data_IF_920767083823
#
_entry.id   IF_920767083823
#
_cell.length_a   1.000
_cell.length_b   1.000
_cell.length_c   1.000
_cell.angle_alpha   90.00
_cell.angle_beta   90.00
_cell.angle_gamma   90.00
#
_symmetry.space_group_name_H-M   'P 1'
#
loop_
_entity.id
_entity.type
_entity.pdbx_description
1 polymer ?
#
# COMPACT_ATOMS: atom_id res chain seq x y z
N UNK A 1 20.98 3.44 3.79
CA UNK A 1 19.30 3.64 3.23
C UNK A 1 19.28 3.34 1.62
N UNK A 2 20.24 3.50 0.72
CA UNK A 2 20.14 2.95 -0.65
C UNK A 2 19.65 1.95 -0.89
N UNK A 3 20.37 0.70 -0.34
CA UNK A 3 20.06 -0.67 -0.70
C UNK A 3 18.70 -1.05 -0.78
N UNK A 4 17.17 -0.51 0.28
CA UNK A 4 16.27 -0.96 0.06
C UNK A 4 15.24 -0.36 -0.76
N UNK A 5 15.69 0.92 -1.50
CA UNK A 5 15.10 1.33 -2.14
C UNK A 5 15.17 0.78 -3.61
N UNK A 6 16.28 0.54 -3.69
CA UNK A 6 17.00 -0.05 -5.22
C UNK A 6 16.12 -1.32 -5.09
N UNK A 7 15.78 -2.36 -4.19
CA UNK A 7 15.19 -3.23 -4.24
C UNK A 7 13.96 -3.44 -4.66
N UNK A 8 13.07 -2.33 -4.09
CA UNK A 8 11.72 -2.31 -4.64
C UNK A 8 11.68 -1.21 -6.00
N UNK A 9 12.16 -0.71 -6.38
CA UNK A 9 12.31 -0.07 -7.56
C UNK A 9 12.46 -1.46 -8.43
N UNK A 10 14.22 -2.07 -8.85
CA UNK A 10 14.23 -2.89 -9.46
C UNK A 10 13.60 -3.89 -9.63
N UNK A 11 12.73 -4.34 -8.84
CA UNK A 11 11.65 -5.41 -8.71
C UNK A 11 10.24 -5.26 -9.92
N UNK A 12 10.19 -3.51 -9.16
CA UNK A 12 8.85 -3.00 -10.81
C UNK A 12 8.87 -3.11 -11.60
N UNK A 13 10.06 -2.29 -12.18
CA UNK A 13 10.47 -2.08 -13.80
C UNK A 13 11.04 -3.85 -14.45
N UNK A 14 10.99 -4.70 -14.19
CA UNK A 14 11.69 -5.85 -14.23
C UNK A 14 10.32 -7.34 -14.90
N UNK A 15 9.31 -6.54 -14.42
CA UNK A 15 7.92 -7.41 -14.73
C UNK A 15 7.72 -6.71 -16.23
N UNK A 16 7.97 -5.62 -17.11
CA UNK A 16 7.83 -5.16 -18.29
C UNK A 16 8.18 -5.87 -19.40
N UNK A 17 8.98 -6.86 -19.11
CA UNK A 17 9.76 -7.67 -20.34
C UNK A 17 9.31 -8.86 -20.51
N UNK A 18 7.96 -8.95 -20.32
CA UNK A 18 7.78 -10.72 -20.88
C UNK A 18 9.28 -11.75 -20.40
N UNK A 19 9.76 -11.80 -19.07
CA UNK A 19 10.22 -13.06 -18.62
C UNK A 19 9.57 -12.72 -17.68
N UNK A 20 9.38 -13.96 -17.00
CA UNK A 20 9.12 -14.23 -15.40
C UNK A 20 10.15 -14.27 -14.66
N UNK A 21 10.70 -13.07 -14.34
CA UNK A 21 11.99 -13.34 -13.39
C UNK A 21 11.48 -14.25 -12.18
N UNK A 22 12.36 -15.39 -12.39
CA UNK A 22 11.64 -15.76 -10.91
C UNK A 22 12.56 -15.29 -9.59
N UNK A 23 11.16 -15.02 -8.54
CA UNK A 23 11.66 -14.68 -7.67
C UNK A 23 12.56 -14.59 -6.72
N UNK A 24 13.13 -13.46 -6.32
CA UNK A 24 14.94 -14.30 -6.07
C UNK A 24 14.44 -15.20 -4.57
N UNK A 25 15.52 -16.37 -3.76
CA UNK A 25 14.72 -17.62 -3.28
C UNK A 25 14.84 -17.04 -2.32
N UNK A 26 15.10 -16.07 -1.08
CA UNK A 26 14.68 -14.99 -0.02
C UNK A 26 12.91 -14.52 -0.15
N UNK A 27 12.59 -14.37 -1.28
CA UNK A 27 10.79 -13.58 -1.68
C UNK A 27 10.36 -15.03 -1.45
N UNK A 28 10.88 -16.16 -2.13
CA UNK A 28 10.24 -17.54 -2.17
C UNK A 28 9.83 -18.37 -0.35
N UNK A 29 10.56 -17.75 -0.06
CA UNK A 29 11.25 -18.45 1.51
C UNK A 29 10.34 -17.49 2.63
N UNK A 30 10.15 -16.29 2.03
CA UNK A 30 9.08 -15.38 2.88
C UNK A 30 8.07 -15.67 2.48
N UNK A 31 7.28 -15.92 1.39
CA UNK A 31 5.98 -16.44 0.62
C UNK A 31 5.65 -17.69 0.70
N UNK A 32 6.26 -18.43 1.76
CA UNK A 32 6.08 -19.91 1.99
C UNK A 32 4.71 -20.06 2.85
N UNK A 33 3.76 -20.27 2.06
CA UNK A 33 2.06 -20.39 2.59
C UNK A 33 1.81 -19.03 3.15
N UNK A 34 1.86 -18.28 2.12
CA UNK A 34 1.73 -16.86 2.00
C UNK A 34 1.27 -16.09 0.70
N UNK A 35 0.38 -15.38 0.40
CA UNK A 35 0.55 -14.66 -0.95
C UNK A 35 0.95 -13.40 -0.76
N UNK A 36 2.41 -12.86 -0.79
CA UNK A 36 3.09 -11.79 -1.30
C UNK A 36 2.85 -11.31 -2.78
N UNK A 37 2.31 -9.60 -2.32
CA UNK A 37 1.56 -8.81 -3.52
C UNK A 37 2.62 -7.96 -3.51
N UNK A 38 2.75 -7.57 -4.95
CA UNK A 38 3.04 -5.65 -4.88
C UNK A 38 1.83 -4.99 -4.89
N UNK A 39 2.18 -3.18 -4.41
CA UNK A 39 0.73 -2.88 -4.80
C UNK A 39 1.37 -1.11 -5.52
N UNK A 40 0.41 -0.95 -6.09
CA UNK A 40 0.66 0.68 -6.89
C UNK A 40 -0.47 1.84 -6.84
N UNK A 41 -0.42 2.91 -6.32
CA UNK A 41 -1.26 3.77 -6.38
C UNK A 41 -1.14 4.97 -7.19
N UNK A 42 -1.94 5.28 -8.57
CA UNK A 42 -1.40 6.34 -9.47
C UNK A 42 -1.80 8.01 -8.97
N UNK A 43 -2.99 7.30 -8.26
CA UNK A 43 -3.82 8.53 -7.69
C UNK A 43 -4.49 8.73 -6.53
N UNK A 44 -4.98 9.85 -6.03
CA UNK A 44 -5.18 9.73 -4.57
C UNK A 44 -6.63 11.39 -4.47
N UNK A 45 -7.48 10.97 -5.12
CA UNK A 45 -8.66 12.20 -4.71
C UNK A 45 -8.61 12.41 -3.47
N UNK A 46 -8.58 13.77 -3.34
CA UNK A 46 -8.37 14.99 -1.54
C UNK A 46 -9.87 15.33 -1.74
N UNK A 47 -10.42 14.85 -0.40
CA UNK A 47 -11.91 15.87 -0.34
C UNK A 47 -11.73 17.73 -0.10
N UNK A 48 -10.41 17.50 0.49
CA UNK A 48 -10.98 19.22 0.52
C UNK A 48 -9.29 19.74 -0.34
N UNK A 49 -9.63 20.15 -1.66
CA UNK A 49 -9.00 20.64 -2.69
C UNK A 49 -7.63 21.66 -2.27
N UNK A 50 -6.53 21.71 -2.69
CA UNK A 50 -5.25 22.94 -2.36
C UNK A 50 -4.89 23.15 -3.71
N UNK A 51 -4.03 24.23 -3.74
CA UNK A 51 -3.48 24.02 -4.86
C UNK A 51 -1.95 23.72 -4.42
N UNK A 52 -1.85 23.90 -3.14
CA UNK A 52 -0.48 22.69 -2.63
C UNK A 52 -0.30 21.55 -2.72
N UNK A 53 -1.42 20.77 -3.12
CA UNK A 53 -1.92 19.54 -3.27
C UNK A 53 -1.10 18.60 -4.35
N UNK A 54 -0.59 18.00 -3.98
CA UNK A 54 1.02 17.46 -5.32
C UNK A 54 0.26 15.99 -5.68
N UNK A 55 0.40 15.23 -6.71
CA UNK A 55 0.32 14.20 -7.22
C UNK A 55 0.75 12.84 -5.89
N UNK A 56 -0.22 12.12 -5.60
CA UNK A 56 0.40 10.93 -4.58
C UNK A 56 0.51 9.87 -4.76
N UNK A 57 1.70 9.27 -5.92
CA UNK A 57 1.91 7.91 -6.15
C UNK A 57 2.32 6.96 -4.89
N UNK A 58 2.25 5.86 -5.27
CA UNK A 58 2.11 4.66 -4.13
C UNK A 58 2.76 3.89 -4.37
N UNK A 59 3.84 2.96 -3.76
CA UNK A 59 4.25 1.74 -4.37
C UNK A 59 4.18 1.08 -2.50
N UNK A 60 4.28 -0.54 -2.81
CA UNK A 60 4.24 -0.83 -1.92
C UNK A 60 4.22 -2.44 -2.06
N UNK A 61 4.59 -3.70 -1.02
CA UNK A 61 4.43 -5.16 -0.74
C UNK A 61 3.70 -5.33 0.36
N UNK A 62 2.75 -6.03 0.09
CA UNK A 62 1.67 -6.47 0.89
C UNK A 62 1.95 -7.76 1.19
N UNK A 63 1.91 -8.55 2.35
CA UNK A 63 1.49 -9.79 2.36
C UNK A 63 0.35 -10.45 3.11
N UNK A 64 -0.44 -11.23 2.27
CA UNK A 64 -1.62 -11.74 3.20
C UNK A 64 -1.14 -13.07 3.94
N UNK A 65 -1.43 -13.86 5.07
CA UNK A 65 -1.51 -14.72 5.79
C UNK A 65 -2.08 -15.82 5.19
N UNK A 66 -1.94 -17.18 5.82
CA UNK A 66 -3.57 -18.09 5.88
C UNK A 66 -4.44 -17.70 6.73
N UNK A 67 -4.28 -17.21 8.16
CA UNK A 67 -5.53 -16.61 8.92
C UNK A 67 -5.83 -15.60 8.27
N UNK A 68 -5.40 -14.76 7.16
CA UNK A 68 -6.39 -13.64 6.91
C UNK A 68 -5.62 -12.12 7.37
N UNK A 69 -4.69 -12.29 8.00
CA UNK A 69 -4.15 -11.26 8.73
C UNK A 69 -3.21 -10.68 7.36
N UNK A 70 -2.87 -9.23 7.65
CA UNK A 70 -2.17 -8.12 6.54
C UNK A 70 -0.76 -7.66 6.74
N UNK A 71 0.25 -7.72 6.46
CA UNK A 71 0.96 -6.75 7.19
C UNK A 71 2.13 -6.60 5.78
N UNK A 72 2.82 -4.96 5.74
CA UNK A 72 2.97 -4.56 4.84
C UNK A 72 3.93 -3.31 4.89
N UNK A 73 4.34 -2.60 3.66
CA UNK A 73 5.49 -1.57 3.56
C UNK A 73 4.77 -0.61 2.34
N UNK A 74 4.59 0.29 2.21
CA UNK A 74 4.20 0.87 0.80
C UNK A 74 5.12 2.34 1.40
N UNK A 75 5.57 2.70 -0.10
CA UNK A 75 6.40 4.12 -0.24
C UNK A 75 5.71 5.08 -1.17
N UNK A 76 5.22 5.99 -0.70
CA UNK A 76 5.03 6.97 -1.64
C UNK A 76 5.82 8.64 -1.49
N UNK A 77 4.96 9.82 -2.02
CA UNK A 77 5.16 11.18 -2.24
C UNK A 77 3.96 11.34 -1.48
N UNK A 78 4.03 12.10 -0.04
CA UNK A 78 2.58 12.67 0.27
C UNK A 78 1.92 13.67 -0.24
N UNK A 79 0.70 14.25 -0.23
CA UNK A 79 0.32 15.67 -0.71
C UNK A 79 1.32 16.52 -0.80
N UNK A 80 1.72 16.83 -0.25
CA UNK A 80 2.95 17.69 -0.12
C UNK A 80 4.50 17.77 -0.62
N UNK A 81 4.69 16.62 -1.54
CA UNK A 81 5.70 16.20 -2.30
C UNK A 81 6.71 15.82 -0.83
N UNK A 82 6.53 15.58 -0.24
CA UNK A 82 7.26 14.61 0.92
C UNK A 82 7.35 13.46 0.51
N UNK A 83 8.75 12.37 0.68
CA UNK A 83 9.03 10.85 0.62
C UNK A 83 8.16 10.52 1.50
N UNK A 84 7.24 9.58 2.17
CA UNK A 84 6.88 9.11 3.12
C UNK A 84 7.04 7.12 2.82
N UNK A 85 6.91 7.12 4.17
CA UNK A 85 6.46 5.52 4.37
C UNK A 85 5.23 5.18 4.95
N UNK A 86 4.80 4.01 5.15
CA UNK A 86 4.29 3.40 6.11
C UNK A 86 4.27 1.69 5.87
N UNK A 87 4.37 1.54 7.22
CA UNK A 87 4.61 0.49 7.58
C UNK A 87 3.76 -0.27 8.57
N UNK A 88 3.24 -1.41 7.87
CA UNK A 88 1.51 -1.85 8.82
C UNK A 88 2.02 -3.45 9.29
N UNK A 89 2.62 -3.37 10.35
CA UNK A 89 2.51 -5.15 10.84
C UNK A 89 1.27 -5.37 11.02
N UNK A 90 0.51 -4.61 11.37
CA UNK A 90 -1.46 -5.45 11.97
C UNK A 90 -2.20 -4.85 10.73
N UNK A 91 -3.11 -5.58 10.02
CA UNK A 91 -4.04 -5.68 9.24
C UNK A 91 -5.18 -7.27 8.94
N UNK A 92 -6.27 -7.09 8.43
CA UNK A 92 -6.81 -8.13 8.34
C UNK A 92 -7.86 -8.02 7.03
N UNK A 93 -7.89 -9.18 6.36
CA UNK A 93 -8.85 -9.30 4.99
C UNK A 93 -10.22 -9.98 5.31
N UNK A 94 -11.51 -9.60 5.08
CA UNK A 94 -12.69 -10.15 5.30
C UNK A 94 -13.40 -10.53 3.67
N UNK A 95 -12.91 -11.49 3.26
CA UNK A 95 -13.23 -11.88 1.70
C UNK A 95 -15.25 -12.15 1.52
N UNK A 96 -15.44 -11.99 0.25
CA UNK A 96 -17.14 -12.15 0.22
C UNK A 96 -17.74 -11.08 0.96
N UNK A 97 -17.52 -10.30 1.11
CA UNK A 97 -18.16 -8.72 1.89
C UNK A 97 -19.34 -9.05 1.48
N UNK A 98 -20.78 -9.03 2.33
CA UNK A 98 -22.23 -9.05 2.35
C UNK A 98 -22.76 -10.02 1.39
N UNK A 99 -21.56 -11.45 1.20
CA UNK A 99 -22.00 -12.06 0.15
C UNK A 99 -21.89 -12.03 -1.30
N UNK A 100 -21.07 -10.89 -1.69
CA UNK A 100 -20.59 -10.76 -2.91
C UNK A 100 -19.23 -11.15 -3.58
N UNK A 101 -18.99 -12.13 -4.39
CA UNK A 101 -17.76 -12.55 -4.61
C UNK A 101 -16.49 -11.50 -5.01
N UNK A 102 -15.62 -11.88 -5.12
CA UNK A 102 -14.71 -11.51 -5.49
C UNK A 102 -14.45 -10.11 -4.58
N UNK A 103 -15.67 -9.55 -3.73
CA UNK A 103 -15.67 -8.10 -2.96
C UNK A 103 -15.04 -8.39 -1.52
N UNK A 104 -13.67 -7.65 -1.36
CA UNK A 104 -13.37 -7.87 0.08
C UNK A 104 -13.26 -6.75 1.38
N UNK A 105 -13.23 -6.27 2.40
CA UNK A 105 -12.95 -5.44 3.42
C UNK A 105 -11.20 -5.94 3.29
N UNK A 106 -11.03 -4.57 3.42
CA UNK A 106 -9.54 -5.05 3.75
C UNK A 106 -9.46 -3.77 5.23
N UNK A 107 -8.33 -4.30 5.82
CA UNK A 107 -7.79 -3.11 6.76
C UNK A 107 -6.43 -3.06 7.32
N UNK A 108 -5.72 -1.93 7.71
CA UNK A 108 -4.32 -2.19 8.19
C UNK A 108 -4.34 -1.02 8.97
N UNK A 109 -3.33 -1.39 10.41
CA UNK A 109 -2.53 -0.16 10.86
C UNK A 109 -1.22 -0.76 10.86
N UNK A 110 -0.73 0.57 11.54
CA UNK A 110 0.71 0.79 11.33
C UNK A 110 1.01 2.14 11.57
N UNK A 111 2.31 2.34 11.34
CA UNK A 111 3.16 4.02 11.47
C UNK A 111 3.24 4.30 10.14
N UNK A 112 3.07 5.39 10.05
CA UNK A 112 3.32 6.55 8.59
C UNK A 112 4.61 7.18 9.27
N UNK A 113 5.42 7.52 8.59
CA UNK A 113 6.62 8.56 8.56
C UNK A 113 6.78 9.43 7.33
N UNK A 114 7.30 11.14 7.55
CA UNK A 114 7.44 11.21 6.40
C UNK A 114 6.27 12.49 6.34
N UNK A 115 5.67 13.06 7.01
CA UNK A 115 4.97 14.65 7.54
C UNK A 115 5.73 15.26 8.29
N UNK A 116 6.49 15.81 7.71
CA UNK A 116 7.67 17.05 8.60
C UNK A 116 6.92 18.53 8.37
N UNK A 117 7.98 19.40 9.09
CA UNK A 117 7.91 20.65 9.09
C UNK A 117 7.56 21.19 7.30
N UNK A 118 7.01 22.06 6.82
CA UNK A 118 5.59 22.48 7.74
C UNK A 118 4.50 22.36 7.92
N UNK A 119 4.70 20.90 7.06
CA UNK A 119 3.42 20.08 7.05
C UNK A 119 2.95 18.85 7.95
N UNK A 120 3.64 18.73 9.04
CA UNK A 120 3.48 17.63 10.40
C UNK A 120 1.97 18.00 10.90
N UNK A 121 1.66 18.98 11.34
CA UNK A 121 0.00 18.93 11.50
C UNK A 121 -1.27 18.48 10.56
N UNK A 122 -0.91 18.17 9.48
CA UNK A 122 -1.68 17.87 8.55
C UNK A 122 -1.94 16.11 8.79
N UNK A 123 -1.56 15.48 9.44
CA UNK A 123 -1.79 13.99 9.60
C UNK A 123 -1.88 13.86 11.37
N UNK A 124 -3.05 13.40 12.33
CA UNK A 124 -3.29 13.57 13.23
C UNK A 124 -1.99 13.16 14.02
N UNK A 125 -2.35 13.07 15.60
CA UNK A 125 -0.71 12.47 16.23
C UNK A 125 0.23 12.54 15.58
N UNK A 126 0.89 13.27 14.84
CA UNK A 126 2.48 13.45 14.53
C UNK A 126 2.73 14.01 15.36
N UNK A 127 4.37 13.18 15.57
CA UNK A 127 5.51 13.50 16.67
C UNK A 127 6.80 13.24 15.87
N UNK A 128 7.22 14.22 15.34
CA UNK A 128 8.81 14.13 14.60
C UNK A 128 8.24 13.58 13.34
N UNK A 129 7.54 13.44 12.82
CA UNK A 129 7.38 12.90 11.15
C UNK A 129 7.12 11.71 11.24
N UNK A 130 6.42 10.95 12.57
CA UNK A 130 5.96 10.15 12.90
C UNK A 130 4.38 10.20 13.23
N UNK A 131 3.48 9.73 12.69
CA UNK A 131 2.07 9.10 12.91
C UNK A 131 1.14 7.93 13.03
N UNK A 132 0.37 7.51 13.73
CA UNK A 132 -0.32 5.99 14.08
C UNK A 132 -1.49 6.33 12.84
N UNK A 133 -1.73 5.68 11.99
CA UNK A 133 -2.49 5.46 10.84
C UNK A 133 -3.22 4.07 11.00
N UNK A 134 -5.00 4.07 10.44
CA UNK A 134 -5.50 2.77 10.17
C UNK A 134 -6.59 3.21 9.19
N UNK A 135 -5.93 2.43 8.49
CA UNK A 135 -6.93 2.59 7.08
C UNK A 135 -7.84 1.68 5.97
N UNK A 136 -9.20 1.88 6.36
CA UNK A 136 -10.03 0.57 5.45
C UNK A 136 -9.71 1.02 4.59
N UNK A 137 -10.25 0.03 3.63
CA UNK A 137 -10.59 -0.37 2.25
C UNK A 137 -11.36 -1.49 1.39
N UNK A 138 -11.79 -0.87 0.67
CA UNK A 138 -12.82 -2.04 0.12
C UNK A 138 -12.01 -2.37 -1.24
N UNK A 139 -11.69 -3.90 -1.32
CA UNK A 139 -10.89 -4.33 -2.70
C UNK A 139 -11.98 -5.55 -3.92
N UNK A 140 -11.94 -4.72 -4.95
CA UNK A 140 -12.37 -6.35 -5.70
C UNK A 140 -11.45 -6.94 -6.60
N UNK A 141 -11.70 -8.13 -6.70
CA UNK A 141 -10.87 -9.08 -7.39
C UNK A 141 -11.18 -8.75 -8.99
N UNK A 142 -10.86 -8.44 -10.24
CA UNK A 142 -11.24 -8.42 -11.10
C UNK A 142 -10.79 -9.48 -12.29
N UNK A 143 -9.69 -9.91 -11.84
CA UNK A 143 -9.41 -10.84 -12.49
C UNK A 143 -8.43 -11.57 -11.39
N UNK A 144 -8.42 -13.44 -11.57
CA UNK A 144 -7.42 -14.01 -10.60
C UNK A 144 -6.28 -13.37 -9.75
N UNK A 145 -5.92 -12.94 -8.71
CA UNK A 145 -4.88 -12.43 -8.13
C UNK A 145 -4.89 -10.77 -8.84
N UNK A 146 -5.19 -9.96 -9.11
CA UNK A 146 -5.24 -8.86 -9.54
C UNK A 146 -6.89 -8.42 -9.14
N UNK A 147 -6.28 -7.01 -8.46
CA UNK A 147 -7.36 -6.50 -7.33
C UNK A 147 -7.42 -4.57 -7.56
N UNK A 148 -8.03 -4.46 -7.91
CA UNK A 148 -8.61 -2.91 -7.25
C UNK A 148 -8.90 -2.58 -5.87
N UNK A 149 -8.67 -1.65 -5.40
CA UNK A 149 -8.70 -1.22 -4.07
C UNK A 149 -8.90 0.19 -3.73
N UNK A 150 -9.95 0.23 -2.83
CA UNK A 150 -10.22 2.22 -2.61
C UNK A 150 -9.62 1.95 -1.03
N UNK A 151 -8.66 2.90 -0.95
CA UNK A 151 -8.45 3.22 0.50
C UNK A 151 -8.86 4.15 1.13
N UNK A 152 -9.59 4.62 1.83
CA UNK A 152 -10.12 5.02 2.81
C UNK A 152 -8.99 6.41 3.82
N UNK A 153 -8.83 7.24 3.29
CA UNK A 153 -7.78 7.97 4.36
C UNK A 153 -8.35 8.93 4.86
N UNK A 154 -9.48 8.50 6.05
CA UNK A 154 -10.27 9.29 6.58
C UNK A 154 -10.74 10.58 6.11
N UNK A 155 -10.39 11.71 6.51
CA UNK A 155 -11.24 13.13 6.02
C UNK A 155 -10.41 13.45 4.89
N UNK A 156 -8.81 13.08 5.02
CA UNK A 156 -8.04 13.32 3.65
C UNK A 156 -8.68 13.27 2.51
N UNK A 157 -9.21 11.36 2.22
CA UNK A 157 -9.85 11.47 0.23
C UNK A 157 -9.50 9.80 0.29
N UNK A 158 -9.48 9.79 -0.86
CA UNK A 158 -9.72 8.35 -1.34
C UNK A 158 -8.25 8.03 -1.65
N UNK A 159 -7.31 6.55 -1.91
CA UNK A 159 -6.43 6.94 -2.79
C UNK A 159 -6.88 5.07 -3.57
N UNK A 160 -6.89 5.28 -4.72
CA UNK A 160 -7.16 4.04 -6.04
C UNK A 160 -5.72 3.69 -5.59
N UNK A 161 -6.10 2.16 -6.00
CA UNK A 161 -4.58 1.27 -5.65
C UNK A 161 -4.81 0.14 -6.61
N UNK A 162 -4.01 -0.42 -7.35
CA UNK A 162 -3.68 -1.83 -8.14
C UNK A 162 -3.19 -2.71 -6.95
N UNK A 163 -3.25 -4.05 -6.77
CA UNK A 163 -2.28 -4.64 -6.54
C UNK A 163 -2.45 -6.33 -7.09
N UNK A 164 -0.88 -7.15 -7.59
CA UNK A 164 -1.04 -8.35 -7.79
C UNK A 164 -0.21 -9.20 -6.66
N UNK A 165 0.01 -10.76 -7.15
CA UNK A 165 0.62 -11.52 -6.90
C UNK A 165 2.38 -11.14 -7.21
N UNK A 166 3.37 -11.88 -6.17
CA UNK A 166 4.46 -11.65 -7.34
C UNK A 166 4.20 -13.38 -7.86
N UNK A 167 4.41 -13.58 -9.36
CA UNK A 167 4.63 -14.38 -9.58
C UNK A 167 5.69 -15.73 -9.68
#
# INVERSE_FOLDING_TARGET
MNKLISIVFGLIVAQSAGHALAAPAFLADLARDKVLSWQFSPYTLHFSPSDDHKNVVMVGVECEHPDARLDGITLFTNSFGQPTVYAYPWGGVYKTLWGIEHLSFKWTAGLLYGYRDPYKDKVPYNHNGFSPAVIPALAYEFKPGWSGQLNFLGTAGLMFQVSAPFN
#
